data_IF_398777721567
#
_entry.id   IF_398777721567
#
_cell.length_a   1.000
_cell.length_b   1.000
_cell.length_c   1.000
_cell.angle_alpha   90.00
_cell.angle_beta   90.00
_cell.angle_gamma   90.00
#
_symmetry.space_group_name_H-M   'P 1'
#
loop_
_entity.id
_entity.type
_entity.pdbx_description
1 polymer ?
#
# COMPACT_ATOMS: atom_id res chain seq x y z
N UNK A 1 -28.18 17.02 -46.36
CA UNK A 1 -27.65 18.52 -46.36
C UNK A 1 -27.43 18.84 -44.62
N UNK A 2 -28.56 18.16 -44.07
CA UNK A 2 -28.94 18.54 -42.52
C UNK A 2 -27.61 18.55 -42.14
N UNK A 3 -26.60 17.58 -42.18
CA UNK A 3 -24.79 16.95 -41.26
C UNK A 3 -24.01 18.58 -41.62
N UNK A 4 -24.26 19.28 -42.87
CA UNK A 4 -23.32 20.17 -43.76
C UNK A 4 -23.77 21.58 -43.39
N UNK A 5 -25.23 21.98 -42.65
CA UNK A 5 -25.99 23.25 -42.42
C UNK A 5 -25.40 22.92 -41.03
N UNK A 6 -25.37 21.77 -40.12
CA UNK A 6 -24.94 21.89 -38.74
C UNK A 6 -23.37 22.05 -38.66
N UNK A 7 -22.79 21.73 -39.40
CA UNK A 7 -21.29 21.71 -39.78
C UNK A 7 -20.63 23.51 -40.15
N UNK A 8 -22.12 23.92 -40.88
CA UNK A 8 -21.59 25.51 -41.11
C UNK A 8 -22.10 26.61 -40.21
N UNK A 9 -23.17 25.76 -39.15
CA UNK A 9 -23.59 26.66 -38.08
C UNK A 9 -22.73 26.67 -36.79
N UNK A 10 -21.75 26.03 -36.50
CA UNK A 10 -21.20 26.58 -35.74
C UNK A 10 -21.24 25.40 -34.41
N UNK A 11 -22.36 24.67 -34.65
CA UNK A 11 -22.74 23.83 -33.23
C UNK A 11 -21.46 23.04 -32.95
N UNK A 12 -20.64 23.42 -32.75
CA UNK A 12 -19.47 22.81 -32.05
C UNK A 12 -20.49 21.54 -31.06
N UNK A 13 -20.16 20.24 -31.19
CA UNK A 13 -20.91 19.36 -30.32
C UNK A 13 -20.37 19.79 -28.93
N UNK A 14 -21.43 20.15 -27.91
CA UNK A 14 -20.73 20.09 -26.75
C UNK A 14 -19.96 19.28 -26.30
N UNK A 15 -18.36 20.12 -26.26
CA UNK A 15 -17.24 18.98 -25.81
C UNK A 15 -18.02 17.84 -25.01
N UNK A 16 -17.56 16.83 -24.83
CA UNK A 16 -18.35 15.89 -23.87
C UNK A 16 -17.15 16.07 -22.45
N UNK A 17 -17.44 16.57 -21.78
CA UNK A 17 -16.67 16.86 -20.58
C UNK A 17 -16.29 15.95 -19.56
N UNK A 18 -15.25 15.13 -19.06
CA UNK A 18 -15.26 14.32 -18.50
C UNK A 18 -14.55 14.46 -17.23
N UNK A 19 -15.42 13.98 -16.18
CA UNK A 19 -14.79 14.79 -14.81
C UNK A 19 -13.93 13.31 -14.28
N UNK A 20 -13.03 13.86 -14.00
CA UNK A 20 -11.69 13.10 -13.88
C UNK A 20 -11.35 12.64 -12.34
N UNK A 21 -12.12 13.60 -11.29
CA UNK A 21 -12.38 12.93 -10.08
C UNK A 21 -13.16 12.00 -10.13
N UNK A 22 -14.68 11.92 -10.52
CA UNK A 22 -15.81 11.15 -10.91
C UNK A 22 -14.99 9.55 -11.49
N UNK A 23 -14.59 9.70 -12.58
CA UNK A 23 -14.22 8.68 -13.08
C UNK A 23 -12.84 8.16 -12.12
N UNK A 24 -12.32 8.53 -11.43
CA UNK A 24 -11.24 8.09 -10.65
C UNK A 24 -11.44 7.32 -9.81
N UNK A 25 -12.46 8.32 -8.83
CA UNK A 25 -13.30 7.02 -7.85
C UNK A 25 -13.97 6.06 -8.36
N UNK A 26 -14.30 6.14 -9.49
CA UNK A 26 -15.58 5.13 -10.17
C UNK A 26 -14.48 3.90 -10.38
N UNK A 27 -13.09 3.82 -11.14
CA UNK A 27 -11.95 3.53 -11.28
C UNK A 27 -11.43 2.55 -10.52
N UNK A 28 -11.15 3.31 -9.53
CA UNK A 28 -10.73 2.86 -7.91
C UNK A 28 -11.58 1.78 -6.95
N UNK A 29 -12.79 1.86 -7.53
CA UNK A 29 -14.12 0.97 -6.76
C UNK A 29 -13.87 -0.04 -7.59
N UNK A 30 -13.82 0.07 -8.61
CA UNK A 30 -14.30 -1.39 -9.77
C UNK A 30 -13.17 -2.56 -9.94
N UNK A 31 -11.57 -1.84 -9.87
CA UNK A 31 -10.72 -2.30 -10.21
C UNK A 31 -9.97 -3.68 -9.14
N UNK A 32 -9.31 -4.62 -9.78
CA UNK A 32 -9.44 -5.80 -8.95
C UNK A 32 -7.82 -5.54 -8.11
N UNK A 33 -7.09 -4.56 -8.45
CA UNK A 33 -6.21 -4.18 -8.29
C UNK A 33 -5.94 -3.95 -6.77
N UNK A 34 -5.05 -4.86 -5.74
CA UNK A 34 -4.77 -4.79 -4.21
C UNK A 34 -4.49 -3.32 -3.98
N UNK A 35 -3.97 -2.77 -4.55
CA UNK A 35 -3.47 -1.43 -4.04
C UNK A 35 -4.03 -0.15 -4.50
N UNK A 36 -5.29 -0.34 -5.26
CA UNK A 36 -6.11 0.76 -5.55
C UNK A 36 -6.71 1.53 -4.71
N UNK A 37 -6.59 1.41 -3.17
CA UNK A 37 -6.67 1.91 -2.12
C UNK A 37 -6.02 3.29 -2.24
N UNK A 38 -4.73 3.05 -2.53
CA UNK A 38 -3.64 4.12 -2.43
C UNK A 38 -4.08 5.36 -2.86
N UNK A 39 -4.85 4.97 -4.21
CA UNK A 39 -5.03 6.24 -5.54
C UNK A 39 -5.69 7.24 -4.70
N UNK A 40 -6.75 6.29 -4.10
CA UNK A 40 -7.64 7.71 -2.97
C UNK A 40 -7.07 8.28 -2.14
N UNK A 41 -6.03 8.43 -1.75
CA UNK A 41 -5.03 9.53 -1.20
C UNK A 41 -4.77 10.87 -2.34
N UNK A 42 -4.38 10.29 -3.20
CA UNK A 42 -3.74 11.27 -4.21
C UNK A 42 -5.17 12.00 -4.82
N UNK A 43 -6.60 11.14 -5.13
CA UNK A 43 -7.74 11.81 -5.56
C UNK A 43 -7.99 12.92 -4.30
N UNK A 44 -8.12 12.27 -3.26
CA UNK A 44 -8.19 13.17 -2.19
C UNK A 44 -6.87 14.81 -1.91
N UNK A 45 -5.92 14.53 -2.44
CA UNK A 45 -5.02 15.42 -2.53
C UNK A 45 -5.05 16.42 -3.56
N UNK A 46 -5.67 15.64 -5.02
CA UNK A 46 -6.16 16.58 -5.93
C UNK A 46 -7.24 17.62 -5.52
N UNK A 47 -8.53 16.76 -5.03
CA UNK A 47 -9.87 17.30 -4.91
C UNK A 47 -9.53 19.12 -3.78
N UNK A 48 -8.38 19.24 -2.74
CA UNK A 48 -8.17 19.40 -1.97
C UNK A 48 -7.51 20.68 -2.54
N UNK A 49 -6.49 20.49 -3.57
CA UNK A 49 -5.86 21.29 -4.53
C UNK A 49 -6.40 22.11 -5.51
N UNK A 50 -7.79 21.54 -6.04
CA UNK A 50 -8.81 22.06 -7.35
C UNK A 50 -9.79 23.09 -6.22
N UNK A 51 -10.13 22.27 -5.06
CA UNK A 51 -11.25 23.09 -4.30
C UNK A 51 -12.54 22.41 -4.26
N UNK A 52 -12.75 21.74 -4.86
CA UNK A 52 -14.06 20.87 -5.74
C UNK A 52 -13.61 19.63 -5.96
N UNK A 53 -14.89 18.84 -5.90
CA UNK A 53 -15.23 17.24 -6.21
C UNK A 53 -15.09 16.95 -7.74
N UNK A 54 -15.01 18.19 -8.45
CA UNK A 54 -15.48 18.09 -9.90
C UNK A 54 -14.02 18.37 -10.83
N UNK A 55 -13.57 18.26 -11.66
CA UNK A 55 -12.12 18.67 -12.44
C UNK A 55 -12.40 18.00 -14.16
N UNK A 56 -12.69 18.96 -14.79
CA UNK A 56 -12.56 18.20 -15.99
C UNK A 56 -11.03 17.67 -16.74
N UNK A 57 -10.99 16.45 -17.03
CA UNK A 57 -10.00 16.13 -17.66
C UNK A 57 -8.63 16.88 -18.65
N UNK A 58 -9.45 17.51 -19.23
CA UNK A 58 -9.24 18.42 -20.24
C UNK A 58 -8.16 19.67 -19.73
N UNK A 59 -8.72 20.20 -18.71
CA UNK A 59 -7.54 20.91 -17.63
C UNK A 59 -6.24 20.39 -16.61
N UNK A 60 -6.35 19.03 -16.95
CA UNK A 60 -5.27 18.24 -16.28
C UNK A 60 -3.98 18.39 -17.44
N UNK A 61 -3.90 19.99 -17.30
CA UNK A 61 -2.24 20.39 -18.05
C UNK A 61 -1.18 19.96 -17.78
N UNK A 62 0.27 20.23 -17.98
CA UNK A 62 1.54 20.61 -17.62
C UNK A 62 1.34 21.70 -16.49
N UNK A 63 1.11 22.30 -17.08
CA UNK A 63 1.20 23.52 -15.52
C UNK A 63 0.21 23.29 -14.76
N UNK A 64 -0.73 22.95 -14.76
CA UNK A 64 -1.29 22.40 -13.80
C UNK A 64 -1.40 21.40 -12.99
N UNK A 65 -0.12 20.09 -13.66
CA UNK A 65 0.86 19.55 -12.32
C UNK A 65 1.97 19.99 -11.90
N UNK A 66 2.68 21.10 -12.42
CA UNK A 66 3.46 21.90 -11.61
C UNK A 66 2.87 22.55 -10.63
N UNK A 67 1.60 23.09 -10.55
CA UNK A 67 0.68 23.86 -9.66
C UNK A 67 0.36 22.94 -8.62
N UNK A 68 0.09 21.76 -9.09
CA UNK A 68 -0.35 20.47 -8.12
C UNK A 68 0.49 19.91 -7.02
N UNK A 69 2.33 19.55 -7.76
CA UNK A 69 3.33 19.61 -7.48
C UNK A 69 4.07 20.57 -6.45
N UNK A 70 3.41 22.16 -6.36
CA UNK A 70 3.86 22.84 -5.70
C UNK A 70 3.45 23.19 -4.57
N UNK A 71 1.52 23.08 -4.57
CA UNK A 71 0.79 22.72 -3.74
C UNK A 71 0.89 21.77 -2.75
N UNK A 72 1.57 20.59 -3.18
CA UNK A 72 1.80 19.19 -2.16
C UNK A 72 3.44 19.34 -1.72
N UNK A 73 4.17 20.02 -2.22
CA UNK A 73 5.22 20.25 -1.55
C UNK A 73 5.16 21.55 -0.62
N UNK A 74 4.21 22.53 -0.70
CA UNK A 74 3.81 23.43 0.70
C UNK A 74 2.76 22.68 1.90
N UNK A 75 1.94 21.62 1.21
CA UNK A 75 1.25 21.11 2.35
C UNK A 75 2.49 20.03 2.91
N UNK A 76 4.04 19.71 2.51
CA UNK A 76 5.03 18.65 3.14
C UNK A 76 5.72 19.74 4.04
N UNK A 77 5.91 20.89 3.84
CA UNK A 77 6.84 21.85 4.42
C UNK A 77 5.87 22.26 5.69
N UNK A 78 4.59 22.46 5.52
CA UNK A 78 3.87 23.15 6.83
C UNK A 78 3.93 21.58 8.08
N UNK A 79 3.35 20.44 7.01
CA UNK A 79 3.66 19.59 7.54
C UNK A 79 4.68 18.80 9.06
N UNK A 80 5.97 19.55 7.95
CA UNK A 80 7.45 19.03 8.53
C UNK A 80 8.22 19.97 9.68
N UNK A 81 7.28 21.08 9.51
CA UNK A 81 7.63 22.65 10.44
C UNK A 81 6.81 22.26 11.47
N UNK A 82 5.80 21.28 11.83
CA UNK A 82 4.75 21.12 12.65
C UNK A 82 5.64 19.93 13.70
N UNK A 83 6.03 18.45 12.75
CA UNK A 83 6.74 17.42 13.61
C UNK A 83 8.10 17.85 14.05
N UNK A 84 8.63 18.95 13.48
CA UNK A 84 10.01 19.60 14.18
C UNK A 84 9.62 20.33 15.69
N UNK A 85 8.97 20.97 15.47
CA UNK A 85 8.08 21.63 16.88
C UNK A 85 8.05 20.37 17.98
N UNK A 86 7.34 19.04 17.20
CA UNK A 86 7.07 18.14 18.02
C UNK A 86 8.25 17.07 18.78
N UNK A 87 9.40 17.60 18.13
CA UNK A 87 10.55 16.32 17.77
C UNK A 87 10.15 15.30 17.47
N UNK A 88 9.55 15.49 16.26
CA UNK A 88 8.94 14.28 15.75
C UNK A 88 9.96 14.03 14.18
N UNK A 89 10.23 13.00 13.75
CA UNK A 89 10.72 12.60 12.80
C UNK A 89 10.01 12.73 11.14
N UNK A 90 10.76 13.49 10.15
CA UNK A 90 10.03 14.02 9.47
C UNK A 90 10.17 12.85 8.36
N UNK A 91 8.96 12.93 7.35
CA UNK A 91 8.94 11.84 6.34
C UNK A 91 9.84 12.25 4.92
N UNK A 92 9.68 11.25 4.27
CA UNK A 92 10.65 11.65 3.25
C UNK A 92 9.73 12.30 2.21
N UNK A 93 10.08 12.53 1.23
CA UNK A 93 9.50 12.79 -0.45
C UNK A 93 8.43 11.88 -0.98
N UNK A 94 8.13 10.63 -0.56
CA UNK A 94 7.60 9.69 -0.85
C UNK A 94 6.28 10.06 -1.44
N UNK A 95 5.49 10.53 -0.87
CA UNK A 95 3.87 10.99 -0.21
C UNK A 95 3.97 12.11 -2.17
N UNK A 96 4.81 12.91 -2.44
CA UNK A 96 4.53 13.36 -3.49
C UNK A 96 5.01 12.94 -4.74
N UNK A 97 6.13 11.89 -4.52
CA UNK A 97 6.15 11.17 -5.65
C UNK A 97 5.17 10.19 -6.20
N UNK A 98 4.71 9.82 -4.25
CA UNK A 98 3.06 8.39 -5.24
C UNK A 98 2.43 9.54 -5.77
N UNK A 99 1.77 10.27 -5.11
CA UNK A 99 0.45 11.17 -5.71
C UNK A 99 0.69 11.19 -7.00
N UNK A 100 1.68 12.00 -7.51
CA UNK A 100 1.94 12.09 -9.04
C UNK A 100 2.21 11.16 -9.89
N UNK A 101 2.67 10.03 -9.43
CA UNK A 101 2.21 8.55 -10.19
C UNK A 101 0.93 7.77 -10.03
N UNK A 102 0.58 8.28 -9.05
CA UNK A 102 -1.09 7.86 -9.00
C UNK A 102 -1.87 8.55 -10.08
N UNK A 103 -2.12 9.38 -10.25
CA UNK A 103 -2.69 11.07 -10.82
C UNK A 103 -1.83 10.06 -12.41
N UNK A 104 -0.84 10.07 -12.63
CA UNK A 104 -0.45 9.88 -14.19
C UNK A 104 -1.08 8.31 -14.58
N UNK A 105 -1.34 7.30 -13.73
CA UNK A 105 -1.84 5.94 -13.54
C UNK A 105 -3.31 6.37 -14.09
N UNK A 106 -4.20 7.02 -12.86
CA UNK A 106 -5.23 7.32 -13.27
C UNK A 106 -6.00 7.99 -14.98
N UNK A 107 -5.11 8.97 -15.33
CA UNK A 107 -4.97 9.39 -16.20
C UNK A 107 -4.60 8.99 -17.56
N UNK A 108 -3.94 7.73 -17.72
CA UNK A 108 -3.50 6.97 -18.52
C UNK A 108 -5.04 5.73 -18.62
N UNK A 109 -5.48 5.76 -17.91
CA UNK A 109 -6.23 4.61 -17.43
C UNK A 109 -7.63 5.47 -17.93
N UNK A 110 -7.86 6.52 -17.75
CA UNK A 110 -9.17 7.74 -18.77
C UNK A 110 -9.26 7.41 -19.93
N UNK A 111 -7.74 7.59 -20.13
CA UNK A 111 -7.28 7.74 -21.80
C UNK A 111 -7.79 6.89 -22.27
N UNK A 112 -7.39 5.23 -22.04
CA UNK A 112 -7.56 4.01 -22.66
C UNK A 112 -9.34 3.40 -22.68
N UNK A 113 -10.33 4.35 -20.96
CA UNK A 113 -11.56 4.20 -21.73
C UNK A 113 -12.44 4.82 -22.16
N UNK A 114 -11.69 6.19 -22.78
CA UNK A 114 -12.50 6.71 -23.24
C UNK A 114 -11.76 7.25 -25.00
N UNK A 115 -10.92 7.14 -25.69
CA UNK A 115 -10.47 7.04 -26.42
C UNK A 115 -10.25 5.53 -27.17
N UNK A 116 -10.66 5.54 -28.12
CA UNK A 116 -11.31 4.41 -28.89
C UNK A 116 -10.87 4.77 -30.63
N UNK A 117 -9.34 4.22 -30.58
CA UNK A 117 -8.71 3.71 -31.84
C UNK A 117 -9.54 3.76 -32.53
N UNK A 118 -9.88 1.92 -32.44
CA UNK A 118 -10.30 1.69 -33.57
C UNK A 118 -11.71 2.42 -33.98
N UNK A 119 -12.68 3.27 -33.38
CA UNK A 119 -13.34 4.08 -33.88
C UNK A 119 -13.54 5.74 -34.11
N UNK A 120 -11.39 5.94 -34.60
CA UNK A 120 -11.40 7.43 -34.43
C UNK A 120 -11.78 8.06 -33.35
N UNK A 121 -11.92 7.84 -32.35
CA UNK A 121 -13.05 8.73 -31.25
C UNK A 121 -11.39 9.11 -30.26
N UNK A 122 -11.10 10.30 -30.27
CA UNK A 122 -9.79 10.46 -29.18
C UNK A 122 -10.66 11.43 -28.44
N UNK A 123 -11.24 11.72 -27.43
CA UNK A 123 -11.66 12.41 -26.46
C UNK A 123 -10.71 13.22 -25.66
N UNK A 124 -9.49 12.17 -25.11
CA UNK A 124 -8.29 12.87 -24.27
C UNK A 124 -7.24 12.81 -25.74
N UNK A 125 -6.98 14.23 -26.54
CA UNK A 125 -5.92 14.20 -26.95
C UNK A 125 -4.54 14.84 -26.41
N UNK A 126 -4.50 15.17 -25.51
CA UNK A 126 -2.89 15.78 -25.02
C UNK A 126 -2.65 14.99 -24.21
N UNK A 127 -1.56 14.58 -23.28
CA UNK A 127 -0.39 14.16 -22.47
C UNK A 127 0.66 15.00 -21.95
N UNK A 128 -0.06 15.38 -20.50
CA UNK A 128 0.60 16.24 -19.79
C UNK A 128 1.76 15.74 -19.22
N UNK A 129 1.94 14.53 -19.49
CA UNK A 129 2.93 13.72 -18.35
C UNK A 129 4.06 13.36 -19.47
N UNK A 130 4.39 13.54 -20.88
CA UNK A 130 5.35 13.36 -21.52
C UNK A 130 6.24 14.39 -21.12
N UNK A 131 6.15 15.47 -21.10
CA UNK A 131 7.36 16.50 -20.69
C UNK A 131 7.12 16.81 -18.87
N UNK A 132 6.47 16.25 -18.32
CA UNK A 132 6.15 16.87 -16.84
C UNK A 132 6.86 15.76 -16.19
N UNK A 133 8.21 15.93 -14.78
CA UNK A 133 8.98 15.50 -14.41
C UNK A 133 8.48 14.95 -13.13
N UNK A 134 8.13 13.72 -12.62
CA UNK A 134 7.90 13.28 -11.73
C UNK A 134 8.95 13.19 -10.65
N UNK A 135 8.91 14.04 -9.31
CA UNK A 135 10.44 14.07 -8.74
C UNK A 135 10.61 12.58 -8.05
N UNK A 136 11.88 12.20 -8.20
CA UNK A 136 12.46 10.87 -7.75
C UNK A 136 12.04 10.63 -6.14
N UNK A 137 12.32 9.43 -5.84
CA UNK A 137 12.02 8.96 -4.26
C UNK A 137 13.60 9.32 -4.02
N UNK A 138 13.31 10.29 -2.64
CA UNK A 138 14.26 9.77 -1.86
C UNK A 138 14.84 8.35 -1.46
N UNK A 139 16.20 8.01 -1.84
CA UNK A 139 16.68 6.67 -1.02
C UNK A 139 16.46 6.16 0.16
N UNK A 140 15.33 5.12 0.31
CA UNK A 140 15.09 4.56 1.83
C UNK A 140 16.85 4.41 2.88
N UNK A 141 16.86 4.92 3.80
CA UNK A 141 18.02 4.21 4.44
C UNK A 141 17.84 2.88 4.98
N UNK A 142 18.56 1.93 4.38
CA UNK A 142 18.43 0.27 4.72
C UNK A 142 18.52 0.58 6.30
N UNK A 143 18.10 -0.32 7.05
CA UNK A 143 17.77 -0.23 8.27
C UNK A 143 17.90 -1.67 8.67
N UNK A 144 19.01 -2.76 8.51
CA UNK A 144 19.71 -3.72 9.01
C UNK A 144 19.87 -3.47 10.76
N UNK A 145 19.04 -4.38 10.99
CA UNK A 145 19.37 -4.86 12.34
C UNK A 145 20.39 -5.56 12.82
N UNK A 146 21.26 -5.31 13.51
CA UNK A 146 22.26 -5.79 14.40
C UNK A 146 22.29 -7.54 14.93
N UNK A 147 23.25 -8.17 14.64
CA UNK A 147 22.41 -9.07 15.39
C UNK A 147 22.97 -9.19 16.73
N UNK A 148 23.02 -8.20 17.42
CA UNK A 148 23.31 -8.42 19.41
C UNK A 148 22.01 -7.24 19.50
N UNK A 149 21.26 -6.63 18.56
CA UNK A 149 19.71 -6.10 19.12
C UNK A 149 18.98 -7.39 18.85
N UNK A 150 19.38 -8.49 17.43
CA UNK A 150 18.38 -9.85 17.46
C UNK A 150 18.35 -11.00 18.98
N UNK A 151 19.77 -10.78 19.49
CA UNK A 151 20.58 -11.41 20.47
C UNK A 151 19.67 -10.75 22.08
N UNK A 152 19.70 -9.43 21.79
CA UNK A 152 18.55 -8.94 22.97
C UNK A 152 17.52 -9.23 22.95
N UNK A 153 16.54 -8.87 21.93
CA UNK A 153 15.60 -9.13 21.75
C UNK A 153 14.91 -10.90 22.10
N UNK A 154 15.71 -12.07 21.68
CA UNK A 154 16.01 -13.29 22.48
C UNK A 154 15.59 -13.07 23.38
N UNK A 155 16.98 -12.93 24.39
CA UNK A 155 16.99 -12.51 25.69
C UNK A 155 15.70 -12.05 26.57
N UNK A 156 15.30 -11.09 26.50
CA UNK A 156 13.89 -10.48 26.60
C UNK A 156 13.29 -11.61 27.55
N UNK A 157 13.27 -11.54 29.24
CA UNK A 157 12.01 -11.84 29.44
C UNK A 157 10.59 -12.01 28.94
N UNK A 158 9.72 -12.90 29.35
CA UNK A 158 8.40 -12.81 29.09
C UNK A 158 7.40 -12.05 29.95
N UNK A 159 7.06 -11.48 29.40
CA UNK A 159 5.57 -10.62 30.54
C UNK A 159 4.55 -11.40 31.39
N UNK A 160 4.28 -11.64 32.19
CA UNK A 160 3.04 -12.29 32.81
C UNK A 160 1.76 -11.88 32.01
N UNK A 161 0.60 -12.60 32.66
CA UNK A 161 -0.76 -12.57 31.28
C UNK A 161 -1.11 -11.26 32.69
N UNK A 162 -2.20 -10.55 32.38
CA UNK A 162 -2.85 -9.68 33.70
C UNK A 162 -3.81 -10.84 33.84
N UNK A 163 -4.11 -11.23 35.09
CA UNK A 163 -5.37 -12.10 35.90
C UNK A 163 -6.06 -11.49 34.93
N UNK A 164 -7.44 -12.35 34.41
CA UNK A 164 -8.63 -11.82 33.98
C UNK A 164 -8.64 -11.53 32.13
N UNK A 165 -7.74 -11.59 31.14
CA UNK A 165 -7.43 -11.16 30.13
C UNK A 165 -7.51 -12.88 29.55
N UNK A 166 -7.80 -12.85 28.28
CA UNK A 166 -8.24 -14.16 27.08
C UNK A 166 -7.14 -13.93 26.36
N UNK A 167 -6.62 -12.58 25.85
CA UNK A 167 -5.66 -12.70 25.19
C UNK A 167 -4.53 -12.90 25.23
N UNK A 168 -3.32 -13.16 24.50
CA UNK A 168 -2.28 -13.13 23.99
C UNK A 168 -1.47 -11.89 24.89
N UNK A 169 -0.77 -11.63 25.44
CA UNK A 169 -0.16 -10.17 25.81
C UNK A 169 0.53 -10.46 24.22
N UNK A 170 0.52 -9.03 24.00
CA UNK A 170 1.12 -8.41 22.28
C UNK A 170 2.66 -8.22 22.43
N UNK A 171 3.16 -7.78 23.88
CA UNK A 171 4.23 -8.04 23.71
C UNK A 171 5.46 -9.21 23.88
N UNK A 172 4.56 -10.48 24.32
CA UNK A 172 4.93 -11.74 24.17
C UNK A 172 4.98 -12.12 22.42
N UNK A 173 3.70 -11.75 22.09
CA UNK A 173 3.66 -12.18 20.83
C UNK A 173 4.40 -11.61 19.92
N UNK A 174 4.69 -10.52 20.37
CA UNK A 174 5.29 -9.28 19.15
C UNK A 174 6.61 -10.13 19.30
N UNK A 175 7.26 -10.51 20.28
CA UNK A 175 8.60 -11.11 20.74
C UNK A 175 8.85 -11.90 20.01
N UNK A 176 8.10 -13.44 19.84
CA UNK A 176 8.13 -14.32 18.87
C UNK A 176 7.62 -14.45 17.84
N UNK A 177 6.90 -13.32 17.31
CA UNK A 177 6.64 -13.10 15.73
C UNK A 177 8.26 -12.49 15.32
N UNK A 178 8.37 -11.59 16.27
CA UNK A 178 9.96 -11.65 15.55
C UNK A 178 10.79 -11.84 14.97
N UNK A 179 10.91 -13.10 16.47
CA UNK A 179 12.18 -14.51 16.14
C UNK A 179 11.82 -15.13 15.07
N UNK A 180 10.30 -15.41 15.03
CA UNK A 180 9.38 -16.18 13.70
C UNK A 180 9.99 -15.45 12.50
N UNK A 181 9.40 -14.14 11.96
CA UNK A 181 10.32 -13.80 11.33
C UNK A 181 11.33 -13.52 10.86
N UNK A 182 12.49 -13.25 11.77
CA UNK A 182 13.58 -13.25 11.59
C UNK A 182 14.22 -14.47 11.06
N UNK A 183 13.94 -15.78 11.63
CA UNK A 183 14.37 -17.20 11.73
C UNK A 183 14.01 -17.92 10.16
N UNK A 184 12.40 -17.06 10.43
CA UNK A 184 12.22 -17.86 9.22
C UNK A 184 12.14 -17.17 7.59
N UNK A 185 13.70 -16.77 7.42
CA UNK A 185 14.12 -16.19 6.10
C UNK A 185 12.98 -14.69 5.69
N UNK A 186 12.57 -13.79 6.91
CA UNK A 186 12.00 -12.46 6.56
C UNK A 186 10.05 -13.06 6.33
N UNK A 187 9.89 -14.12 6.89
CA UNK A 187 8.63 -14.22 6.64
C UNK A 187 7.60 -12.89 7.23
N UNK A 188 6.73 -12.41 6.65
CA UNK A 188 5.96 -11.78 6.98
C UNK A 188 5.09 -11.66 8.15
N UNK A 189 4.58 -10.84 8.92
CA UNK A 189 2.90 -11.30 9.79
C UNK A 189 1.72 -11.48 8.66
N UNK A 190 1.88 -11.34 7.61
CA UNK A 190 0.33 -12.06 6.93
C UNK A 190 0.65 -13.35 6.25
N UNK A 191 1.72 -13.29 5.96
CA UNK A 191 2.47 -15.00 5.45
C UNK A 191 2.42 -16.21 6.92
N UNK A 192 2.79 -15.33 7.72
CA UNK A 192 2.69 -16.37 9.49
C UNK A 192 1.35 -16.59 9.53
N UNK A 193 0.55 -15.46 9.62
CA UNK A 193 -1.32 -15.80 9.63
C UNK A 193 -1.63 -16.55 8.79
N UNK A 194 -1.42 -16.63 7.56
CA UNK A 194 -2.29 -17.41 6.69
C UNK A 194 -1.43 -18.68 5.70
N UNK A 195 -0.24 -18.88 7.00
CA UNK A 195 0.58 -20.00 6.10
C UNK A 195 -0.46 -21.73 6.88
N UNK A 196 -0.29 -22.69 6.14
CA UNK A 196 -1.02 -24.07 5.72
C UNK A 196 -0.16 -25.15 6.23
N UNK A 197 0.54 -25.06 5.18
CA UNK A 197 1.80 -26.59 5.06
C UNK A 197 3.11 -26.43 5.94
N UNK A 198 3.06 -27.53 6.65
CA UNK A 198 4.31 -27.82 7.14
C UNK A 198 4.75 -29.23 7.37
N UNK A 199 5.99 -29.77 6.84
CA UNK A 199 6.29 -31.06 6.81
C UNK A 199 7.21 -31.19 6.58
N UNK A 200 8.21 -32.40 7.73
CA UNK A 200 9.09 -32.29 7.85
C UNK A 200 10.41 -31.06 8.18
N UNK A 201 9.64 -30.49 9.45
CA UNK A 201 9.84 -29.21 9.45
C UNK A 201 10.44 -28.16 8.56
N UNK A 202 9.55 -28.26 7.55
CA UNK A 202 10.17 -27.34 6.36
C UNK A 202 8.56 -26.35 5.99
N UNK A 203 8.37 -25.62 6.20
CA UNK A 203 7.21 -24.68 5.91
C UNK A 203 7.05 -24.01 4.51
N UNK A 204 5.92 -24.50 3.91
CA UNK A 204 5.61 -23.98 2.11
C UNK A 204 4.64 -23.04 2.45
N UNK A 205 4.88 -21.86 1.30
CA UNK A 205 3.69 -21.02 1.40
C UNK A 205 3.54 -20.07 0.51
N UNK A 206 2.61 -18.95 -0.45
CA UNK A 206 3.16 -18.62 -1.06
C UNK A 206 2.92 -17.10 -0.54
N UNK A 207 4.03 -16.47 -1.36
CA UNK A 207 3.97 -14.75 -0.09
C UNK A 207 2.83 -13.77 -0.92
N UNK A 208 1.98 -13.88 0.09
CA UNK A 208 0.70 -13.08 0.30
C UNK A 208 1.02 -11.93 -0.84
N UNK A 209 1.80 -10.77 -0.67
CA UNK A 209 2.08 -9.93 -1.60
C UNK A 209 2.55 -9.75 -2.88
N UNK A 210 3.08 -10.60 -3.29
CA UNK A 210 3.45 -11.15 -4.84
C UNK A 210 2.68 -12.47 -5.77
N UNK A 211 2.08 -13.01 -4.72
CA UNK A 211 1.61 -14.31 -5.51
C UNK A 211 0.69 -14.45 -6.57
N UNK A 212 -0.03 -13.57 -6.61
CA UNK A 212 -1.04 -13.03 -7.61
C UNK A 212 -0.37 -12.14 -9.26
N UNK A 213 1.27 -11.98 -8.77
CA UNK A 213 1.89 -11.69 -10.17
C UNK A 213 2.86 -12.10 -10.35
N UNK A 214 3.13 -13.15 -9.73
CA UNK A 214 4.26 -14.15 -10.67
C UNK A 214 3.70 -15.37 -10.87
N UNK A 215 3.92 -16.37 -11.68
CA UNK A 215 3.43 -17.27 -12.84
C UNK A 215 3.56 -18.27 -11.37
N UNK A 216 4.62 -18.49 -10.67
CA UNK A 216 5.25 -19.43 -9.78
C UNK A 216 4.27 -19.77 -8.42
N UNK A 217 3.33 -18.75 -8.35
CA UNK A 217 2.36 -18.20 -7.38
C UNK A 217 3.61 -17.44 -6.37
N UNK A 218 4.64 -17.23 -6.49
CA UNK A 218 5.34 -16.87 -5.82
C UNK A 218 6.39 -17.61 -4.26
N UNK A 219 5.94 -19.28 -4.68
CA UNK A 219 6.27 -20.22 -3.74
C UNK A 219 7.71 -20.32 -2.98
N UNK A 220 7.14 -20.53 -1.58
CA UNK A 220 8.64 -20.30 -1.21
C UNK A 220 8.52 -21.49 0.35
N UNK A 221 9.74 -22.21 0.13
CA UNK A 221 9.87 -23.03 0.97
C UNK A 221 11.14 -22.60 1.95
N UNK A 222 11.00 -22.79 3.64
CA UNK A 222 11.99 -22.08 4.55
C UNK A 222 11.81 -23.23 5.35
N UNK A 223 12.98 -23.72 5.46
CA UNK A 223 13.21 -24.86 6.85
C UNK A 223 13.29 -24.00 8.27
N UNK A 224 12.53 -24.74 9.25
CA UNK A 224 11.98 -23.87 10.50
C UNK A 224 13.83 -24.40 11.69
N UNK A 225 14.72 -23.59 11.68
CA UNK A 225 15.84 -23.92 12.82
C UNK A 225 15.05 -25.04 13.93
N UNK A 226 15.74 -25.72 14.82
CA UNK A 226 15.28 -26.61 15.70
C UNK A 226 15.52 -25.21 16.95
N UNK A 227 15.90 -24.64 16.99
CA UNK A 227 15.86 -23.31 17.93
C UNK A 227 14.45 -22.60 17.83
N UNK A 228 13.92 -22.68 17.52
CA UNK A 228 12.66 -21.88 17.06
C UNK A 228 11.12 -22.89 17.25
N UNK A 229 11.87 -24.11 17.42
CA UNK A 229 10.67 -25.29 17.55
C UNK A 229 9.83 -25.08 18.47
N UNK A 230 10.08 -24.57 19.47
CA UNK A 230 9.59 -24.35 20.79
C UNK A 230 8.69 -23.11 21.01
N UNK A 231 8.91 -22.21 20.18
CA UNK A 231 7.62 -20.95 19.58
C UNK A 231 6.98 -21.37 18.56
N UNK A 232 7.38 -22.22 17.86
CA UNK A 232 6.47 -22.77 16.75
C UNK A 232 5.47 -24.34 16.61
N UNK A 233 5.77 -24.59 17.81
CA UNK A 233 4.72 -25.43 19.16
C UNK A 233 3.97 -24.49 19.65
N UNK A 234 4.29 -23.50 20.59
CA UNK A 234 3.73 -22.57 21.09
C UNK A 234 2.59 -21.83 20.52
N UNK A 235 2.67 -21.77 19.66
CA UNK A 235 0.92 -21.38 18.67
C UNK A 235 0.75 -22.14 17.33
N UNK A 236 1.00 -23.41 17.37
CA UNK A 236 0.84 -24.92 16.49
C UNK A 236 -0.71 -24.65 16.36
N UNK A 237 -1.39 -25.09 15.62
CA UNK A 237 -2.81 -25.21 15.33
C UNK A 237 -3.06 -26.62 15.84
N UNK A 238 -4.19 -27.22 16.58
CA UNK A 238 -4.03 -28.12 16.73
C UNK A 238 -5.24 -28.73 15.79
N UNK A 239 -6.20 -27.94 15.29
CA UNK A 239 -7.02 -27.80 14.26
C UNK A 239 -6.66 -28.97 12.64
N UNK A 240 -5.08 -27.85 11.97
CA UNK A 240 -4.52 -28.56 11.09
C UNK A 240 -4.97 -27.25 10.08
N UNK A 241 -5.93 -26.43 10.64
CA UNK A 241 -6.43 -25.73 9.41
C UNK A 241 -5.68 -24.64 8.99
N UNK A 242 -4.21 -24.40 9.65
CA UNK A 242 -2.81 -23.91 9.68
C UNK A 242 -1.87 -23.97 10.36
N UNK A 243 -0.97 -23.47 10.54
CA UNK A 243 0.19 -23.98 11.01
C UNK A 243 -0.12 -23.28 12.34
N UNK A 244 -0.18 -21.88 12.15
CA UNK A 244 0.04 -20.85 13.61
C UNK A 244 -1.81 -21.34 14.05
N UNK A 245 -2.15 -20.80 15.01
CA UNK A 245 -3.31 -20.69 16.02
C UNK A 245 -3.64 -18.89 15.48
N UNK A 246 -3.30 -17.80 15.20
CA UNK A 246 -3.66 -17.13 14.93
C UNK A 246 -4.69 -16.21 14.70
N UNK A 247 -5.55 -16.79 13.68
CA UNK A 247 -6.23 -16.22 13.03
C UNK A 247 -7.46 -17.02 13.84
N UNK A 248 -7.26 -17.47 15.26
CA UNK A 248 -8.20 -17.91 16.48
C UNK A 248 -8.62 -16.70 17.45
N UNK A 249 -7.71 -15.71 17.40
CA UNK A 249 -7.47 -14.55 18.31
C UNK A 249 -7.77 -12.94 17.96
N UNK A 250 -7.44 -13.50 16.70
CA UNK A 250 -7.27 -12.15 15.49
C UNK A 250 -8.16 -12.24 13.83
N UNK A 251 -9.22 -11.64 14.01
CA UNK A 251 -10.41 -11.47 12.90
C UNK A 251 -9.57 -11.51 11.32
N UNK A 252 -8.67 -10.92 11.41
CA UNK A 252 -8.15 -10.81 10.21
C UNK A 252 -6.50 -10.43 10.41
N UNK A 253 -5.61 -10.79 9.62
CA UNK A 253 -4.09 -10.43 9.55
C UNK A 253 -3.92 -8.46 9.45
N UNK A 254 -4.70 -8.31 9.52
CA UNK A 254 -4.12 -6.36 9.63
C UNK A 254 -4.74 -6.08 11.42
N UNK A 255 -5.53 -6.79 12.11
CA UNK A 255 -5.38 -6.94 13.22
C UNK A 255 -4.81 -7.62 14.15
N UNK A 256 -3.96 -9.10 13.39
CA UNK A 256 -3.02 -9.55 13.86
C UNK A 256 -1.34 -8.64 13.59
N UNK A 257 -1.13 -8.17 12.58
CA UNK A 257 -0.19 -7.15 11.90
C UNK A 257 0.04 -6.15 13.06
N UNK A 258 -1.44 -5.63 13.74
CA UNK A 258 -1.23 -4.24 14.27
C UNK A 258 -1.14 -4.72 15.74
N UNK A 259 -1.65 -5.86 16.22
CA UNK A 259 -1.59 -6.27 17.85
C UNK A 259 0.30 -6.54 18.03
N UNK A 260 1.19 -6.99 16.70
CA UNK A 260 2.36 -7.13 17.01
C UNK A 260 3.34 -5.88 16.55
N UNK A 261 2.86 -4.81 16.40
CA UNK A 261 3.08 -3.59 16.09
C UNK A 261 3.56 -2.76 17.25
N UNK A 262 2.11 -3.29 18.47
CA UNK A 262 2.19 -2.51 19.50
C UNK A 262 3.17 -2.76 19.90
N UNK A 263 3.23 -4.24 20.45
CA UNK A 263 4.10 -5.47 21.00
C UNK A 263 5.51 -4.80 20.63
N UNK A 264 5.52 -4.69 19.41
CA UNK A 264 7.39 -4.17 18.63
C UNK A 264 7.30 -2.95 19.47
N UNK A 265 6.75 -1.78 19.83
CA UNK A 265 6.81 -0.66 20.23
C UNK A 265 7.32 -0.38 22.02
N UNK A 266 7.10 -1.45 22.59
CA UNK A 266 7.36 -1.80 23.49
C UNK A 266 8.24 -2.37 23.82
N UNK A 267 9.08 -3.16 23.14
CA UNK A 267 10.35 -3.69 22.84
C UNK A 267 11.52 -3.11 22.70
N UNK A 268 10.91 -1.77 21.99
CA UNK A 268 11.97 -0.62 21.27
C UNK A 268 11.43 0.66 21.63
#
# INVERSE_FOLDING_TARGET
>A
LDDVMDYLNGEREKQQTIDFVKFSREWIASTSIKGAPNYTTAVNALVRFVGKEELDINLVTQDFLEGFKSFLNKEREARTKKLLQQGKRVPSNRSLSLYLVSIKKLFNEAKKKYNRKEKNLILISHSPFDDFSIPRQEATRKRAISSDIIKKVWKLPYKDMKKGYKSTCRYNLAKDCFILSFCLMGMNSADLYFATDIRDNTITYNRTKTKARRLDEAKMKVDVPDIIMPIVEKYRDKSGKRIFNFYRYYVDEKAFNKAINYGLKEIG
#
